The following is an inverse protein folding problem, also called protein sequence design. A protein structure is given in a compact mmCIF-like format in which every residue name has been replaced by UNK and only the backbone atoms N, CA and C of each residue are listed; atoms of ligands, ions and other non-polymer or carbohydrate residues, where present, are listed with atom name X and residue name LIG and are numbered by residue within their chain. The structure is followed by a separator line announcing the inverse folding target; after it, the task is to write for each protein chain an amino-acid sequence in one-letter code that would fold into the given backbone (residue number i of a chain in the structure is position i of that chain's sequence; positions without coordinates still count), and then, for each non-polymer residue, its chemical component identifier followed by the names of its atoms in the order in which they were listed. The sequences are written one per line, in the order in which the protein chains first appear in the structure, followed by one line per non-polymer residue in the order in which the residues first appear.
data_IF_614343660296
#
_entry.id   IF_614343660296
#
_cell.length_a   1.000
_cell.length_b   1.000
_cell.length_c   1.000
_cell.angle_alpha   90.00
_cell.angle_beta   90.00
_cell.angle_gamma   90.00
#
_symmetry.space_group_name_H-M   'P 1'
#
loop_
_entity.id
_entity.type
_entity.pdbx_description
1 polymer ?
#
# COMPACT_ATOMS: atom_id res chain seq x y z
N UNK A 1 20.73 19.34 0.93
CA UNK A 1 20.34 17.61 0.63
C UNK A 1 19.07 17.57 1.24
N UNK A 2 19.29 17.09 1.96
CA UNK A 2 17.87 16.51 2.34
C UNK A 2 16.26 17.56 2.22
N UNK A 3 16.01 18.35 2.58
CA UNK A 3 15.05 19.49 1.99
C UNK A 3 15.15 19.10 0.54
N UNK A 4 15.73 18.93 -0.56
CA UNK A 4 15.44 19.37 -2.07
C UNK A 4 14.79 17.63 -2.45
N UNK A 5 15.70 16.08 -1.64
CA UNK A 5 15.50 15.16 -1.32
C UNK A 5 14.01 15.02 -1.32
N UNK A 6 13.70 15.55 -0.13
CA UNK A 6 12.68 15.38 0.48
C UNK A 6 11.13 16.13 -0.61
N UNK A 7 11.51 17.37 -1.46
CA UNK A 7 10.59 18.22 -2.18
C UNK A 7 10.54 16.98 -3.15
N UNK A 8 11.51 16.52 -3.96
CA UNK A 8 11.37 15.63 -5.42
C UNK A 8 10.60 14.52 -4.93
N UNK A 9 10.59 13.65 -3.39
CA UNK A 9 9.44 12.53 -3.47
C UNK A 9 8.65 13.24 -2.93
N UNK A 10 8.01 14.12 -2.66
CA UNK A 10 6.84 14.42 -2.35
C UNK A 10 6.14 14.48 -4.00
N UNK A 11 6.80 14.95 -4.87
CA UNK A 11 6.47 15.53 -6.25
C UNK A 11 5.87 13.78 -6.99
N UNK A 12 6.85 13.05 -6.98
CA UNK A 12 7.03 11.29 -7.32
C UNK A 12 5.58 11.19 -6.95
N UNK A 13 5.79 11.23 -5.63
CA UNK A 13 4.41 10.61 -4.64
C UNK A 13 2.81 11.09 -5.12
N UNK A 14 3.09 11.93 -5.39
CA UNK A 14 1.73 13.00 -5.71
C UNK A 14 0.65 11.91 -6.84
N UNK A 15 1.76 11.62 -7.78
CA UNK A 15 1.57 11.23 -9.09
C UNK A 15 1.07 10.05 -9.32
N UNK A 16 1.36 8.85 -8.08
CA UNK A 16 0.65 7.69 -8.30
C UNK A 16 -0.44 7.52 -8.02
N UNK A 17 -1.12 6.41 -8.33
CA UNK A 17 -2.50 5.94 -8.38
C UNK A 17 -2.69 4.44 -7.75
N UNK A 18 -3.24 3.78 -6.64
CA UNK A 18 -3.03 2.71 -7.01
C UNK A 18 -4.51 1.89 -6.74
N UNK A 19 -5.38 2.55 -7.44
CA UNK A 19 -6.16 1.76 -7.91
C UNK A 19 -6.35 2.53 -9.69
N UNK A 20 -7.14 0.94 -10.39
CA UNK A 20 -7.01 1.40 -11.59
C UNK A 20 -8.09 2.60 -12.06
N UNK A 21 -8.23 3.23 -13.17
CA UNK A 21 -8.39 4.19 -13.54
C UNK A 21 -10.70 3.41 -13.79
N UNK A 22 -10.33 2.62 -14.18
CA UNK A 22 -11.84 1.81 -14.77
C UNK A 22 -11.88 0.95 -13.47
N UNK A 23 -11.92 1.38 -12.00
CA UNK A 23 -12.07 0.56 -10.69
C UNK A 23 -13.86 0.00 -10.94
N UNK A 24 -14.33 0.92 -11.79
CA UNK A 24 -16.08 -0.12 -11.53
C UNK A 24 -16.34 -1.13 -12.43
N UNK A 25 -15.65 -1.09 -13.96
CA UNK A 25 -15.65 -1.56 -14.63
C UNK A 25 -15.22 -3.00 -13.94
N UNK A 26 -13.88 -3.02 -13.41
CA UNK A 26 -13.38 -4.21 -12.87
C UNK A 26 -14.11 -4.61 -11.50
N UNK A 27 -14.71 -4.04 -10.44
CA UNK A 27 -15.97 -4.50 -9.78
C UNK A 27 -16.80 -4.74 -10.18
N UNK A 28 -17.30 -4.74 -11.25
CA UNK A 28 -18.35 -4.78 -11.69
C UNK A 28 -18.08 -6.68 -11.64
N UNK A 29 -17.31 -6.67 -12.47
CA UNK A 29 -16.27 -7.82 -13.54
C UNK A 29 -15.91 -9.36 -12.53
N UNK A 30 -15.34 -9.11 -11.50
CA UNK A 30 -14.54 -9.67 -10.71
C UNK A 30 -14.98 -9.74 -9.06
N UNK A 31 -15.20 -11.00 -8.13
CA UNK A 31 -15.72 -10.93 -6.77
C UNK A 31 -14.86 -9.79 -6.28
N UNK A 32 -15.41 -9.30 -4.90
CA UNK A 32 -14.94 -8.24 -4.11
C UNK A 32 -13.21 -9.12 -3.77
N UNK A 33 -13.34 -10.40 -3.19
CA UNK A 33 -12.09 -10.73 -2.99
C UNK A 33 -10.56 -10.87 -3.71
N UNK A 34 -10.99 -10.83 -5.21
CA UNK A 34 -10.28 -10.86 -6.18
C UNK A 34 -10.21 -8.91 -6.82
N UNK A 35 -10.58 -8.25 -6.22
CA UNK A 35 -10.61 -6.77 -6.50
C UNK A 35 -9.77 -6.25 -5.49
N UNK A 36 -9.53 -6.64 -4.21
CA UNK A 36 -8.74 -6.26 -3.04
C UNK A 36 -7.63 -6.85 -3.31
N UNK A 37 -7.46 -7.97 -3.45
CA UNK A 37 -5.81 -8.53 -3.70
C UNK A 37 -5.32 -8.41 -4.67
N UNK A 38 -6.51 -7.84 -5.76
CA UNK A 38 -5.68 -6.83 -6.94
C UNK A 38 -5.17 -5.61 -6.48
N UNK A 39 -5.73 -5.13 -5.99
CA UNK A 39 -5.27 -3.60 -5.28
C UNK A 39 -3.81 -3.94 -3.97
N UNK A 40 -4.37 -4.39 -3.27
CA UNK A 40 -3.58 -4.82 -2.35
C UNK A 40 -1.79 -5.00 -2.70
N UNK A 41 -2.13 -6.22 -3.81
CA UNK A 41 -0.59 -6.53 -4.62
C UNK A 41 -0.32 -5.44 -5.56
N UNK A 42 -0.56 -5.03 -5.95
CA UNK A 42 0.13 -3.82 -6.77
C UNK A 42 0.62 -3.10 -5.84
N UNK A 43 -0.13 -2.25 -4.67
CA UNK A 43 0.64 -1.38 -3.87
C UNK A 43 1.87 -1.98 -3.61
N UNK A 44 1.67 -3.27 -2.52
CA UNK A 44 3.14 -4.15 -2.05
C UNK A 44 4.25 -3.90 -3.14
N UNK A 45 4.04 -4.57 -4.81
CA UNK A 45 4.78 -4.69 -5.35
C UNK A 45 5.20 -3.69 -6.24
N UNK A 46 4.20 -2.41 -6.15
CA UNK A 46 4.97 -0.99 -6.42
C UNK A 46 6.33 -0.36 -5.36
N UNK A 47 5.68 -0.76 -3.91
CA UNK A 47 6.70 -0.07 -3.16
C UNK A 47 8.23 -0.87 -3.05
N UNK A 48 8.00 -2.06 -3.92
CA UNK A 48 8.91 -2.69 -3.57
C UNK A 48 9.92 -3.01 -4.99
N UNK A 49 10.02 -1.53 -5.62
CA UNK A 49 10.50 -1.81 -6.91
C UNK A 49 11.47 0.26 -6.62
N UNK A 50 12.01 0.10 -7.50
CA UNK A 50 13.16 1.61 -7.10
C UNK A 50 11.77 2.55 -8.51
N UNK A 51 11.69 3.49 -8.14
CA UNK A 51 12.42 4.25 -7.45
C UNK A 51 11.35 4.35 -5.94
N UNK A 52 10.09 3.87 -6.26
CA UNK A 52 9.70 3.97 -4.79
C UNK A 52 10.01 3.56 -3.79
N UNK A 53 10.96 2.14 -3.87
CA UNK A 53 11.32 1.54 -2.36
C UNK A 53 12.33 2.15 -1.30
N UNK A 54 12.86 3.45 -2.35
CA UNK A 54 13.91 4.47 -1.67
C UNK A 54 13.24 5.34 -1.14
N UNK A 55 12.43 6.37 -1.86
CA UNK A 55 11.91 7.12 -1.55
C UNK A 55 10.81 6.76 -0.74
N UNK A 56 9.84 5.77 -0.19
CA UNK A 56 9.44 5.39 0.67
C UNK A 56 10.11 5.12 2.03
N UNK A 57 10.90 4.25 1.71
CA UNK A 57 12.13 4.08 3.48
C UNK A 57 13.00 5.07 3.35
N UNK A 58 12.92 6.08 2.74
CA UNK A 58 13.68 7.74 2.64
C UNK A 58 12.79 8.20 3.66
N UNK A 59 11.38 8.62 3.25
CA UNK A 59 10.50 9.32 4.06
C UNK A 59 10.03 8.76 5.49
N UNK A 60 10.15 7.52 5.66
CA UNK A 60 9.66 6.55 6.91
C UNK A 60 10.55 6.89 7.70
N UNK A 61 12.16 6.82 7.55
CA UNK A 61 12.93 6.93 8.07
C UNK A 61 13.51 8.00 8.57
N UNK A 62 12.91 9.10 8.22
CA UNK A 62 12.66 10.80 8.41
C UNK A 62 11.80 11.26 9.21
N UNK A 63 10.31 10.38 9.52
CA UNK A 63 9.06 11.04 9.59
C UNK A 63 9.77 11.55 10.80
N UNK A 64 9.91 11.33 11.55
CA UNK A 64 10.19 11.54 13.19
C UNK A 64 11.29 12.69 13.43
N UNK A 65 11.75 13.17 12.62
CA UNK A 65 13.07 13.87 12.47
C UNK A 65 12.61 15.62 11.74
N UNK A 66 11.88 15.09 10.84
CA UNK A 66 11.91 15.70 10.10
C UNK A 66 9.97 15.97 9.79
N UNK A 67 9.50 17.40 9.78
CA UNK A 67 7.87 17.79 9.84
C UNK A 67 7.28 17.40 8.37
N UNK A 68 8.46 18.20 7.34
CA UNK A 68 7.70 18.20 6.06
C UNK A 68 7.79 16.51 5.30
N UNK A 69 8.97 15.88 5.96
CA UNK A 69 8.98 14.17 5.97
C UNK A 69 7.53 13.44 6.54
N UNK A 70 7.08 14.30 7.93
CA UNK A 70 5.75 13.51 8.56
C UNK A 70 4.65 14.16 7.80
N UNK A 71 4.42 15.20 6.96
CA UNK A 71 3.47 15.84 6.30
C UNK A 71 3.43 14.74 5.00
N UNK A 72 4.32 14.09 4.49
CA UNK A 72 4.50 13.50 3.49
C UNK A 72 3.37 12.02 3.26
N UNK A 73 4.21 11.61 4.47
CA UNK A 73 3.61 10.17 5.37
C UNK A 73 2.03 10.46 5.30
N UNK A 74 1.78 11.56 6.01
CA UNK A 74 0.30 12.09 6.29
C UNK A 74 -0.74 12.15 5.01
N UNK A 75 0.29 13.03 3.94
CA UNK A 75 -0.71 13.02 2.54
C UNK A 75 -1.08 11.45 2.02
N UNK A 76 0.28 10.91 2.18
CA UNK A 76 0.00 9.14 1.50
C UNK A 76 -0.86 8.43 1.97
N UNK A 77 -0.79 8.38 3.40
CA UNK A 77 -1.71 7.85 3.92
C UNK A 77 -3.45 8.38 3.68
N UNK A 78 -3.88 9.78 4.05
CA UNK A 78 -4.87 10.26 3.43
C UNK A 78 -5.18 9.52 2.57
N UNK A 79 -4.18 9.81 0.72
CA UNK A 79 -4.44 9.31 -0.26
C UNK A 79 -4.67 8.05 -0.80
N UNK A 80 -3.91 6.87 -0.09
CA UNK A 80 -4.53 5.58 -0.07
C UNK A 80 -5.66 5.03 0.82
N UNK A 81 -6.13 5.74 1.72
CA UNK A 81 -7.32 5.97 2.17
C UNK A 81 -8.84 6.43 1.47
N UNK A 82 -8.68 6.98 1.07
CA UNK A 82 -9.86 8.22 -0.13
C UNK A 82 -9.61 6.96 -0.96
N UNK A 83 -8.69 6.60 -1.65
CA UNK A 83 -9.08 5.33 -2.77
C UNK A 83 -9.31 4.28 -2.18
N UNK A 84 -8.95 3.90 -1.00
CA UNK A 84 -9.42 2.24 -0.94
C UNK A 84 -11.34 3.28 -0.20
N UNK A 85 -11.34 4.05 0.16
CA UNK A 85 -12.61 4.74 0.41
C UNK A 85 -13.88 4.31 -1.14
N UNK A 86 -13.09 4.80 -2.34
CA UNK A 86 -13.45 4.80 -3.38
C UNK A 86 -14.16 3.62 -4.39
N UNK A 87 -13.12 2.52 -3.88
CA UNK A 87 -13.10 1.23 -3.81
C UNK A 87 -14.33 0.59 -3.25
N UNK A 88 -14.60 0.78 -1.92
CA UNK A 88 -15.69 0.45 -0.89
C UNK A 88 -17.24 0.85 -1.23
N UNK A 89 -17.07 2.27 -1.81
CA UNK A 89 -18.49 2.69 -2.36
C UNK A 89 -18.72 2.11 -3.39
N UNK A 90 -17.55 1.92 -4.49
CA UNK A 90 -18.03 1.43 -5.56
C UNK A 90 -18.91 -0.25 -5.28
N UNK A 91 -18.01 -0.87 -4.57
CA UNK A 91 -18.47 -1.91 -4.34
C UNK A 91 -20.17 -1.82 -3.51
N UNK A 92 -20.13 -1.26 -2.63
CA UNK A 92 -21.22 -1.05 -1.67
C UNK A 92 -22.67 -0.38 -2.76
N UNK A 93 -22.20 0.30 -3.95
CA UNK A 93 -23.09 0.77 -4.88
C UNK A 93 -23.36 -0.73 -5.77
N UNK A 94 -22.84 -1.48 -6.10
CA UNK A 94 -23.08 -2.57 -6.88
C UNK A 94 -23.38 -3.91 -5.87
N UNK A 95 -23.94 -3.62 -4.68
CA UNK A 95 -24.76 -4.49 -4.04
C UNK A 95 -23.71 -5.58 -3.32
N UNK A 96 -22.34 -5.55 -3.29
CA UNK A 96 -21.11 -6.89 -3.49
C UNK A 96 -20.99 -6.71 -1.63
N UNK A 97 -21.02 -5.60 -1.20
CA UNK A 97 -20.89 -5.64 0.38
C UNK A 97 -22.18 -5.26 1.11
N UNK A 98 -22.18 -5.26 2.75
CA UNK A 98 -23.38 -5.32 3.57
C UNK A 98 -22.64 -4.22 4.37
N UNK A 99 -22.08 -3.01 3.98
CA UNK A 99 -21.60 -1.82 4.89
C UNK A 99 -22.51 -0.99 4.97
N UNK A 100 -22.38 0.42 5.82
CA UNK A 100 -23.06 1.56 5.80
C UNK A 100 -22.34 2.07 5.21
N UNK A 101 -22.73 3.46 4.59
CA UNK A 101 -21.98 4.44 3.43
C UNK A 101 -20.98 5.56 5.01
N UNK A 102 -21.65 5.43 6.37
CA UNK A 102 -21.18 6.06 7.41
C UNK A 102 -19.79 5.34 7.78
N UNK A 103 -20.00 4.01 7.69
CA UNK A 103 -18.63 3.35 8.00
C UNK A 103 -17.76 3.04 6.91
N UNK A 104 -17.93 3.34 5.70
CA UNK A 104 -16.95 3.24 4.38
C UNK A 104 -15.58 3.53 4.90
N UNK A 105 -15.24 5.20 5.60
CA UNK A 105 -14.14 6.14 5.65
C UNK A 105 -13.60 5.35 6.89
N UNK A 106 -14.31 4.42 8.32
CA UNK A 106 -13.41 4.15 8.99
C UNK A 106 -12.82 2.72 8.96
N UNK A 107 -13.76 2.40 8.13
CA UNK A 107 -13.33 0.70 7.43
C UNK A 107 -11.83 1.03 6.26
N UNK A 108 -12.20 2.01 5.47
CA UNK A 108 -10.98 2.22 4.81
C UNK A 108 -9.33 2.63 5.73
N UNK A 109 -9.93 3.63 6.85
CA UNK A 109 -8.55 4.11 7.76
C UNK A 109 -7.52 2.43 8.37
N UNK A 110 -8.88 2.13 8.79
CA UNK A 110 -8.48 0.20 9.20
C UNK A 110 -7.82 -0.65 8.37
N UNK A 111 -8.58 -0.69 7.51
CA UNK A 111 -7.66 -1.54 6.57
C UNK A 111 -6.38 -0.92 5.66
N UNK A 112 -6.15 0.16 5.46
CA UNK A 112 -5.00 0.89 5.34
C UNK A 112 -3.97 0.81 6.35
N UNK A 113 -4.17 1.04 7.74
CA UNK A 113 -3.19 1.06 8.82
C UNK A 113 -2.73 -0.71 8.86
N UNK A 114 -3.36 -1.54 8.50
CA UNK A 114 -2.92 -2.99 8.12
C UNK A 114 -1.99 -3.07 7.26
N UNK A 115 -2.13 -2.66 5.80
CA UNK A 115 -1.76 -2.87 4.70
C UNK A 115 -0.46 -2.04 5.25
N UNK A 116 -0.62 -1.20 5.63
CA UNK A 116 0.63 0.10 5.76
C UNK A 116 1.89 -0.70 7.34
N UNK A 117 1.44 -1.50 7.86
CA UNK A 117 1.67 -2.37 8.76
C UNK A 117 2.24 -3.41 7.81
N UNK A 118 2.11 -3.57 7.25
CA UNK A 118 2.08 -5.62 6.91
C UNK A 118 3.74 -4.47 6.05
N UNK A 119 3.50 -3.25 5.10
CA UNK A 119 4.07 -3.12 3.83
C UNK A 119 5.99 -2.70 4.61
N UNK A 120 5.86 -2.04 5.99
CA UNK A 120 6.90 -1.65 6.75
C UNK A 120 7.65 -2.98 7.27
N UNK A 121 6.94 -3.80 7.83
CA UNK A 121 7.55 -5.04 8.02
C UNK A 121 8.51 -5.64 7.33
N UNK A 122 7.48 -5.81 6.10
CA UNK A 122 8.30 -6.38 4.67
C UNK A 122 9.34 -5.34 4.34
N UNK A 123 9.50 -4.34 4.22
CA UNK A 123 10.71 -3.72 4.00
C UNK A 123 11.89 -3.85 4.84
N UNK A 124 11.16 -3.71 6.27
CA UNK A 124 12.77 -3.90 7.19
C UNK A 124 13.12 -5.58 7.08
N UNK A 125 12.69 -6.39 7.24
CA UNK A 125 13.07 -7.43 7.02
C UNK A 125 13.80 -7.99 5.67
N UNK A 126 13.20 -7.07 4.56
CA UNK A 126 14.22 -7.04 3.52
C UNK A 126 15.81 -6.25 3.57
N UNK A 127 15.38 -5.43 4.43
CA UNK A 127 16.75 -4.32 4.85
C UNK A 127 17.67 -5.06 5.67
N UNK A 128 16.81 -6.03 6.71
CA UNK A 128 17.99 -6.78 7.79
C UNK A 128 18.32 -8.07 6.76
N UNK A 129 18.06 -8.48 5.61
CA UNK A 129 18.76 -9.52 5.01
C UNK A 129 19.26 -8.76 3.97
N UNK A 130 19.37 -7.69 3.97
CA UNK A 130 20.91 -7.30 3.09
C UNK A 130 22.16 -6.93 3.95
N UNK A 131 21.77 -6.54 5.30
CA UNK A 131 23.02 -5.94 6.00
C UNK A 131 22.91 -7.47 6.55
N UNK A 132 22.56 -8.19 6.36
CA UNK A 132 23.55 -9.94 7.21
C UNK A 132 24.08 -10.56 5.99
N UNK A 133 23.63 -10.55 4.89
CA UNK A 133 24.63 -10.80 3.52
C UNK A 133 25.10 -9.95 2.47
N UNK A 134 25.69 -8.38 2.39
CA UNK A 134 26.34 -7.45 1.88
C UNK A 134 26.83 -7.71 0.35
N UNK A 135 27.12 -8.98 0.19
CA UNK A 135 27.34 -9.75 -1.18
C UNK A 135 25.89 -9.65 -1.82
N UNK A 136 24.96 -9.85 -1.28
CA UNK A 136 23.32 -9.77 -2.32
C UNK A 136 23.06 -8.83 -2.67
N UNK A 137 23.92 -7.93 -1.78
CA UNK A 137 23.37 -6.30 -2.30
C UNK A 137 24.16 -5.61 -3.12
N UNK A 138 25.08 -5.98 -3.28
CA UNK A 138 25.74 -5.65 -4.56
C UNK A 138 25.44 -6.04 -6.05
N UNK A 139 23.96 -5.43 -6.78
CA UNK A 139 23.17 -5.91 -7.88
C UNK A 139 21.78 -6.27 -7.73
N UNK A 140 21.66 -7.33 -6.15
CA UNK A 140 20.15 -7.78 -5.94
C UNK A 140 19.44 -6.58 -5.26
N UNK A 141 19.77 -5.63 -4.66
CA UNK A 141 19.03 -4.46 -4.30
C UNK A 141 17.82 -4.51 -5.06
N UNK A 142 17.39 -4.75 -6.71
CA UNK A 142 16.23 -4.21 -7.24
C UNK A 142 16.02 -5.46 -7.50
N UNK A 143 16.54 -6.82 -7.25
CA UNK A 143 15.98 -8.01 -7.81
C UNK A 143 15.74 -9.28 -7.19
N UNK A 144 15.84 -8.89 -5.39
CA UNK A 144 15.09 -9.62 -4.24
C UNK A 144 13.59 -10.05 -5.45
N UNK A 145 13.80 -11.27 -5.25
CA UNK A 145 12.74 -12.03 -5.74
C UNK A 145 11.63 -11.86 -4.59
N UNK A 146 10.54 -11.77 -5.23
CA UNK A 146 9.08 -11.40 -4.52
C UNK A 146 8.87 -12.79 -3.79
N UNK A 147 9.02 -12.53 -2.28
CA UNK A 147 8.52 -13.73 -1.53
C UNK A 147 7.65 -13.86 -1.37
N UNK A 148 7.10 -15.10 -2.03
CA UNK A 148 5.64 -15.60 -2.22
C UNK A 148 4.90 -15.61 -0.96
N UNK A 149 5.60 -15.89 0.81
CA UNK A 149 5.07 -16.05 1.47
C UNK A 149 4.14 -15.11 1.98
N UNK A 150 5.28 -13.85 2.44
CA UNK A 150 4.56 -12.65 2.13
C UNK A 150 3.41 -11.97 2.05
N UNK A 151 3.62 -12.31 0.13
CA UNK A 151 2.47 -12.21 -0.42
C UNK A 151 0.85 -13.02 0.12
N UNK A 152 1.46 -14.20 0.22
CA UNK A 152 0.29 -15.41 1.09
C UNK A 152 -0.22 -14.33 2.16
N UNK A 153 0.54 -14.25 3.12
CA UNK A 153 0.03 -13.68 4.10
C UNK A 153 -0.82 -12.55 4.17
N UNK A 154 -0.49 -11.64 3.53
CA UNK A 154 -1.43 -10.35 3.04
C UNK A 154 -2.80 -10.87 2.16
N UNK A 155 -2.57 -11.63 1.36
CA UNK A 155 -3.73 -12.35 0.85
C UNK A 155 -4.79 -12.57 1.55
N UNK A 156 -4.24 -13.65 3.00
CA UNK A 156 -4.82 -14.46 3.85
C UNK A 156 -5.59 -13.06 4.32
N UNK A 157 -5.11 -11.77 5.20
CA UNK A 157 -5.95 -10.89 5.64
C UNK A 157 -6.95 -10.07 4.81
N UNK A 158 -6.35 -9.76 3.29
CA UNK A 158 -7.56 -9.27 2.52
C UNK A 158 -9.03 -10.09 2.26
N UNK A 159 -8.53 -11.47 1.99
CA UNK A 159 -9.81 -12.45 2.59
C UNK A 159 -10.38 -12.85 4.13
N UNK A 160 -10.07 -12.66 4.83
CA UNK A 160 -11.05 -12.13 6.26
C UNK A 160 -11.21 -10.66 6.38
N UNK A 161 -10.91 -9.87 5.50
CA UNK A 161 -11.46 -8.46 5.53
C UNK A 161 -12.54 -8.34 4.31
N UNK A 162 -12.47 -9.66 3.39
CA UNK A 162 -13.69 -9.44 2.43
C UNK A 162 -15.24 -10.27 3.52
N UNK A 163 -14.32 -11.02 3.73
CA UNK A 163 -15.79 -12.05 4.64
C UNK A 163 -16.64 -10.67 5.40
N UNK A 164 -15.54 -10.35 6.13
CA UNK A 164 -16.25 -9.17 7.25
C UNK A 164 -17.20 -8.15 6.93
N UNK A 165 -17.18 -7.82 5.43
CA UNK A 165 -17.43 -6.86 4.48
C UNK A 165 -18.62 -7.04 3.48
N UNK A 166 -19.03 -8.76 3.46
CA UNK A 166 -20.27 -9.58 2.86
C UNK A 166 -21.38 -9.80 4.59
N UNK A 167 -20.60 -9.92 5.47
CA UNK A 167 -21.06 -9.81 6.69
C UNK A 167 -22.55 -9.06 7.38
#
# INVERSE_FOLDING_TARGET
IIEQTTSSCAEYLKNISFIPAEIESVAKKYPIETVLKGIVSRYVKMHEKAPLFQIYTFVESQKYFDIKTAQIIKEENEKLESQTAIVLECLLNLGKIRISKEQILGISKWFCAGINDFLNRRLLERKQAVVQNPKSGEGELFTLQSDDKGIDEINRLVEQFSKLLCA
#
